data_IF_873552300550
#
_entry.id   IF_873552300550
#
_cell.length_a   1.000
_cell.length_b   1.000
_cell.length_c   1.000
_cell.angle_alpha   90.00
_cell.angle_beta   90.00
_cell.angle_gamma   90.00
#
_symmetry.space_group_name_H-M   'P 1'
#
loop_
_entity.id
_entity.type
_entity.pdbx_description
1 polymer ?
#
# COMPACT_ATOMS: atom_id res chain seq x y z
N UNK A 1 5.29 51.67 3.60
CA UNK A 1 5.12 50.74 1.99
C UNK A 1 6.58 50.48 1.68
N UNK A 2 7.62 50.78 2.53
CA UNK A 2 8.87 50.18 2.06
C UNK A 2 8.92 48.39 2.41
N UNK A 3 8.20 48.10 3.26
CA UNK A 3 8.33 46.19 4.01
C UNK A 3 7.86 45.59 2.24
N UNK A 4 6.59 46.18 1.66
CA UNK A 4 6.09 45.29 1.03
C UNK A 4 7.34 44.86 -0.54
N UNK A 5 7.92 46.02 -1.02
CA UNK A 5 8.82 45.80 -1.90
C UNK A 5 9.98 45.11 -1.81
N UNK A 6 10.41 44.82 -0.54
CA UNK A 6 11.84 43.96 0.02
C UNK A 6 11.11 42.79 0.09
N UNK A 7 9.84 42.27 0.77
CA UNK A 7 8.97 40.85 0.35
C UNK A 7 9.20 40.70 -0.69
N UNK A 8 8.45 41.06 -1.96
CA UNK A 8 8.31 40.57 -3.24
C UNK A 8 9.26 40.72 -4.09
N UNK A 9 10.56 41.42 -3.56
CA UNK A 9 11.64 41.21 -4.11
C UNK A 9 12.85 39.93 -3.81
N UNK A 10 12.31 39.64 -2.16
CA UNK A 10 13.14 38.49 -1.34
C UNK A 10 12.14 37.19 -2.49
N UNK A 11 10.70 37.22 -2.59
CA UNK A 11 9.90 35.92 -3.43
C UNK A 11 10.50 36.03 -4.89
N UNK A 12 11.04 36.76 -5.39
CA UNK A 12 11.14 37.60 -6.47
C UNK A 12 13.05 36.42 -7.17
N UNK A 13 13.65 36.62 -5.94
CA UNK A 13 15.13 35.99 -5.92
C UNK A 13 14.56 34.28 -5.60
N UNK A 14 14.11 34.25 -4.52
CA UNK A 14 13.10 32.56 -4.54
C UNK A 14 12.97 31.96 -5.63
N UNK A 15 12.20 32.36 -6.49
CA UNK A 15 11.57 31.92 -7.64
C UNK A 15 12.80 32.25 -8.91
N UNK A 16 13.53 32.72 -8.74
CA UNK A 16 15.01 32.85 -9.45
C UNK A 16 15.88 31.95 -9.62
N UNK A 17 16.17 30.93 -7.98
CA UNK A 17 16.83 30.21 -7.77
C UNK A 17 16.65 29.06 -7.86
N UNK A 18 15.29 28.42 -7.99
CA UNK A 18 14.35 27.39 -8.36
C UNK A 18 14.56 27.00 -9.62
N UNK A 19 15.02 27.51 -10.71
CA UNK A 19 14.75 27.10 -12.17
C UNK A 19 16.17 26.90 -12.78
N UNK A 20 17.46 27.10 -11.58
CA UNK A 20 18.57 26.30 -12.17
C UNK A 20 19.22 25.95 -10.94
N UNK A 21 18.88 24.43 -10.82
CA UNK A 21 19.95 23.59 -10.19
C UNK A 21 18.67 22.47 -10.28
N UNK A 22 18.95 21.15 -10.94
CA UNK A 22 20.33 20.18 -10.56
C UNK A 22 20.18 19.73 -12.62
N UNK A 23 21.51 19.76 -12.53
CA UNK A 23 22.19 18.92 -14.09
C UNK A 23 23.16 18.13 -13.65
N UNK A 24 22.72 16.60 -12.87
CA UNK A 24 23.16 15.36 -12.58
C UNK A 24 23.43 15.11 -14.30
N UNK A 25 24.63 14.90 -14.20
CA UNK A 25 25.47 14.00 -15.52
C UNK A 25 25.37 12.58 -15.35
N UNK A 26 25.01 11.71 -16.15
CA UNK A 26 24.79 10.26 -15.96
C UNK A 26 25.86 9.94 -17.05
N UNK A 27 26.83 9.60 -16.11
CA UNK A 27 27.91 8.57 -17.40
C UNK A 27 27.37 6.61 -16.38
N UNK A 28 27.18 5.91 -17.06
CA UNK A 28 27.31 4.81 -16.31
C UNK A 28 26.44 3.27 -16.72
N UNK A 29 26.36 3.27 -18.16
CA UNK A 29 26.11 1.67 -18.55
C UNK A 29 25.00 1.00 -18.45
N UNK A 30 24.45 1.16 -19.45
CA UNK A 30 22.90 -0.27 -18.94
C UNK A 30 23.37 -1.85 -19.60
N UNK A 31 23.44 -2.73 -18.39
CA UNK A 31 23.58 -3.82 -18.89
C UNK A 31 22.93 -5.08 -17.80
N UNK A 32 22.07 -5.39 -18.41
CA UNK A 32 20.53 -6.55 -17.32
C UNK A 32 19.31 -5.49 -16.79
N UNK A 33 18.35 -5.92 -17.95
CA UNK A 33 17.11 -4.88 -17.45
C UNK A 33 16.62 -5.73 -16.51
N UNK A 34 16.15 -4.35 -15.50
CA UNK A 34 15.15 -4.69 -14.12
C UNK A 34 15.53 -3.22 -13.43
N UNK A 35 14.69 -1.93 -13.26
CA UNK A 35 14.51 -1.69 -12.01
C UNK A 35 13.93 -0.13 -12.38
N UNK A 36 13.11 -0.29 -11.44
CA UNK A 36 11.46 1.07 -10.93
C UNK A 36 12.40 2.52 -11.28
N UNK A 37 10.98 3.36 -12.20
CA UNK A 37 11.37 4.41 -12.27
C UNK A 37 10.75 5.34 -11.20
N UNK A 38 11.55 5.53 -9.87
CA UNK A 38 11.24 6.27 -9.23
C UNK A 38 11.91 7.60 -9.63
N UNK A 39 10.67 8.85 -9.82
CA UNK A 39 11.52 10.75 -9.85
C UNK A 39 10.32 11.13 -10.70
N UNK A 40 9.28 11.59 -9.99
CA UNK A 40 8.69 13.31 -10.18
C UNK A 40 7.48 13.36 -9.31
N UNK A 41 7.41 14.40 -8.13
CA UNK A 41 7.66 15.48 -8.00
C UNK A 41 7.21 16.26 -6.70
N UNK A 42 8.32 16.31 -5.70
CA UNK A 42 7.58 17.37 -4.28
C UNK A 42 6.33 18.11 -4.59
N UNK A 43 6.41 18.80 -6.31
CA UNK A 43 5.92 19.99 -6.39
C UNK A 43 4.57 19.37 -6.69
N UNK A 44 4.31 18.62 -7.34
CA UNK A 44 2.84 17.94 -7.66
C UNK A 44 2.29 17.24 -6.63
N UNK A 45 2.67 17.26 -4.92
CA UNK A 45 2.85 16.74 -4.04
C UNK A 45 1.78 17.71 -2.77
N UNK A 46 2.54 19.02 -3.30
CA UNK A 46 2.19 20.42 -2.20
C UNK A 46 0.64 20.65 -3.11
N UNK A 47 0.97 20.57 -4.47
CA UNK A 47 -0.34 21.15 -4.82
C UNK A 47 -2.06 19.83 -4.86
N UNK A 48 -1.19 18.60 -4.13
CA UNK A 48 -2.03 17.55 -3.98
C UNK A 48 -2.98 18.40 -2.36
N UNK A 49 -1.78 18.59 -1.73
CA UNK A 49 -3.02 19.14 -0.50
C UNK A 49 -3.66 19.85 -0.18
N UNK A 50 -3.48 21.28 -1.51
CA UNK A 50 -4.39 22.32 -1.33
C UNK A 50 -5.23 22.24 -1.92
N UNK A 51 -5.77 21.32 -2.71
CA UNK A 51 -6.51 20.88 -3.71
C UNK A 51 -7.76 19.85 -3.23
N UNK A 52 -8.73 19.58 -2.73
CA UNK A 52 -9.67 18.55 -2.15
C UNK A 52 -10.47 17.88 -2.97
N UNK A 53 -10.93 18.44 -3.96
CA UNK A 53 -11.53 17.95 -5.62
C UNK A 53 -10.75 17.56 -6.69
N UNK A 54 -11.12 15.87 -7.11
CA UNK A 54 -10.62 15.37 -8.56
C UNK A 54 -8.85 15.09 -8.52
N UNK A 55 -8.43 14.01 -8.17
CA UNK A 55 -7.23 13.92 -8.65
C UNK A 55 -6.79 12.93 -9.63
N UNK A 56 -6.25 13.27 -10.50
CA UNK A 56 -5.47 12.56 -12.10
C UNK A 56 -4.08 12.23 -11.65
N UNK A 57 -3.84 10.90 -11.38
CA UNK A 57 -2.62 10.08 -11.12
C UNK A 57 -2.19 9.76 -12.88
N UNK A 58 -1.03 9.63 -13.22
CA UNK A 58 -0.39 9.12 -14.71
C UNK A 58 -0.84 7.59 -14.07
N UNK A 59 -0.67 6.85 -14.68
CA UNK A 59 -1.42 5.36 -14.88
C UNK A 59 0.30 4.54 -15.03
N UNK A 60 1.25 5.39 -14.75
CA UNK A 60 2.45 4.65 -14.97
C UNK A 60 3.30 4.33 -13.43
N UNK A 61 2.50 5.10 -12.63
CA UNK A 61 3.43 5.10 -10.91
C UNK A 61 2.29 3.81 -10.01
N UNK A 62 3.23 2.68 -10.53
CA UNK A 62 2.72 1.68 -9.49
C UNK A 62 2.75 1.89 -8.02
N UNK A 63 3.44 2.83 -7.66
CA UNK A 63 3.38 2.79 -5.63
C UNK A 63 3.62 4.26 -5.54
N UNK A 64 3.11 4.93 -4.88
CA UNK A 64 3.73 5.94 -4.12
C UNK A 64 3.74 5.60 -2.33
N UNK A 65 5.01 6.38 -2.29
CA UNK A 65 4.96 5.79 -0.89
C UNK A 65 5.31 7.04 -0.14
N UNK A 66 4.59 7.64 0.90
CA UNK A 66 4.95 8.56 2.17
C UNK A 66 4.78 7.93 3.14
N UNK A 67 5.64 8.47 4.33
CA UNK A 67 5.08 7.86 5.78
C UNK A 67 4.70 7.28 6.34
N UNK A 68 3.08 7.81 5.88
CA UNK A 68 2.15 6.98 6.52
C UNK A 68 1.05 6.66 5.34
N UNK A 69 1.18 6.99 4.04
CA UNK A 69 0.17 6.50 2.97
C UNK A 69 0.92 5.69 2.46
N UNK A 70 0.07 4.83 1.59
CA UNK A 70 0.65 3.71 0.49
C UNK A 70 -0.53 3.78 -1.14
N UNK A 71 -0.18 4.28 -1.90
CA UNK A 71 -0.63 3.97 -2.88
C UNK A 71 -0.38 2.82 -3.33
N UNK A 72 -1.80 1.67 -4.15
CA UNK A 72 -1.83 0.83 -5.16
C UNK A 72 -2.20 0.96 -6.31
N UNK A 73 -1.68 0.47 -6.99
CA UNK A 73 -2.42 0.74 -8.32
C UNK A 73 -3.29 -0.37 -9.08
N UNK A 74 -4.36 -0.36 -9.59
CA UNK A 74 -5.69 -1.44 -9.88
C UNK A 74 -5.30 -1.71 -11.18
N UNK A 75 -5.03 -3.04 -11.69
CA UNK A 75 -4.81 -4.06 -12.39
C UNK A 75 -6.41 -4.18 -13.12
N UNK A 76 -6.72 -4.00 -14.41
CA UNK A 76 -8.26 -4.39 -14.52
C UNK A 76 -8.84 -5.72 -14.25
N UNK A 77 -7.58 -6.88 -13.64
CA UNK A 77 -8.32 -7.99 -12.86
C UNK A 77 -8.92 -7.84 -11.37
N UNK A 78 -8.50 -6.58 -10.62
CA UNK A 78 -9.34 -6.16 -9.54
C UNK A 78 -9.84 -5.08 -9.28
N UNK A 79 -10.86 -5.19 -10.20
CA UNK A 79 -12.19 -4.18 -9.88
C UNK A 79 -12.79 -4.62 -8.44
N UNK A 80 -13.35 -3.85 -7.21
CA UNK A 80 -13.85 -3.93 -6.38
C UNK A 80 -12.66 -4.40 -5.20
N UNK A 81 -11.48 -3.97 -5.00
CA UNK A 81 -10.51 -4.18 -4.06
C UNK A 81 -10.93 -3.29 -2.85
N UNK A 82 -10.70 -1.90 -3.77
CA UNK A 82 -11.31 -0.80 -2.57
C UNK A 82 -12.70 -0.77 -1.62
N UNK A 83 -13.56 -1.13 -2.30
CA UNK A 83 -14.58 -1.95 -1.54
C UNK A 83 -14.85 -2.63 -1.09
N UNK A 84 -13.77 -3.58 -1.11
CA UNK A 84 -13.45 -5.14 -0.75
C UNK A 84 -12.36 -4.62 0.97
N UNK A 85 -11.80 -4.08 1.00
CA UNK A 85 -10.86 -3.44 1.77
C UNK A 85 -11.10 -2.81 2.92
N UNK A 86 -12.65 -1.65 1.99
CA UNK A 86 -13.41 -1.21 3.53
C UNK A 86 -14.36 -1.90 4.02
N UNK A 87 -14.77 -2.58 3.26
CA UNK A 87 -15.98 -3.94 3.98
C UNK A 87 -14.81 -4.59 5.38
N UNK A 88 -14.10 -5.04 5.07
CA UNK A 88 -13.09 -6.10 5.96
C UNK A 88 -12.81 -4.44 7.01
N UNK A 89 -12.28 -3.77 6.68
CA UNK A 89 -11.89 -2.22 7.47
C UNK A 89 -13.12 -2.31 8.47
N UNK A 90 -14.39 -1.79 8.28
CA UNK A 90 -15.27 -1.74 8.75
C UNK A 90 -15.71 -3.19 10.11
N UNK A 91 -15.28 -4.30 9.48
CA UNK A 91 -15.32 -5.15 11.06
C UNK A 91 -14.33 -5.33 11.75
N UNK A 92 -12.65 -4.72 10.83
CA UNK A 92 -11.53 -4.99 11.61
C UNK A 92 -10.58 -4.26 11.41
N UNK A 93 -10.67 -3.15 12.00
CA UNK A 93 -10.07 -1.82 11.99
C UNK A 93 -8.26 -2.07 12.40
N UNK A 94 -8.35 -2.79 13.38
CA UNK A 94 -7.18 -3.35 14.14
C UNK A 94 -5.94 -4.15 13.61
N UNK A 95 -6.86 -4.84 12.52
CA UNK A 95 -5.69 -6.30 11.42
C UNK A 95 -6.08 -5.50 9.89
N UNK A 96 -6.80 -4.51 9.39
CA UNK A 96 -6.68 -4.01 8.13
C UNK A 96 -6.20 -2.47 7.76
N UNK A 97 -5.54 -2.22 7.04
CA UNK A 97 -5.15 -0.98 6.59
C UNK A 97 -6.04 -0.10 6.45
N UNK A 98 -6.49 1.09 6.98
CA UNK A 98 -7.12 2.40 6.51
C UNK A 98 -7.64 2.61 5.11
N UNK A 99 -8.61 2.07 4.72
CA UNK A 99 -8.74 2.69 3.38
C UNK A 99 -8.95 4.11 3.00
N UNK A 100 -8.38 5.07 2.09
CA UNK A 100 -8.46 6.51 2.17
C UNK A 100 -9.72 6.70 1.13
N UNK A 101 -8.75 7.04 -0.23
CA UNK A 101 -9.67 6.99 -1.18
C UNK A 101 -9.09 6.27 -2.38
N UNK A 102 -10.76 6.60 -3.03
CA UNK A 102 -10.03 5.92 -4.69
C UNK A 102 -9.08 6.96 -5.73
N UNK A 103 -8.49 6.81 -6.37
CA UNK A 103 -7.65 7.58 -7.10
C UNK A 103 -7.86 7.43 -8.86
N UNK A 104 -8.67 8.51 -9.57
CA UNK A 104 -9.17 8.13 -10.94
C UNK A 104 -7.38 8.78 -11.65
N UNK A 105 -7.60 9.40 -13.13
CA UNK A 105 -6.98 9.92 -13.78
C UNK A 105 -7.74 10.97 -14.64
N UNK A 106 -7.21 11.34 -15.37
CA UNK A 106 -8.00 13.27 -16.28
C UNK A 106 -9.18 12.41 -16.56
N UNK A 107 -9.62 11.55 -17.13
CA UNK A 107 -10.69 10.54 -18.01
C UNK A 107 -11.06 10.13 -17.07
N UNK A 108 -11.69 10.41 -15.71
CA UNK A 108 -12.42 9.97 -14.71
C UNK A 108 -12.18 8.76 -14.04
N UNK A 109 -11.36 7.79 -14.91
CA UNK A 109 -10.95 5.93 -15.01
C UNK A 109 -10.29 5.82 -13.62
N UNK A 110 -11.03 4.60 -12.89
CA UNK A 110 -10.10 4.70 -11.37
C UNK A 110 -8.77 4.28 -11.99
N UNK A 111 -8.05 4.18 -11.10
CA UNK A 111 -6.35 3.72 -11.44
C UNK A 111 -5.74 3.05 -10.42
N UNK A 112 -6.72 3.73 -9.44
CA UNK A 112 -5.93 2.82 -7.86
C UNK A 112 -6.79 3.53 -6.87
N UNK A 113 -6.30 3.02 -5.68
CA UNK A 113 -6.54 3.46 -4.30
C UNK A 113 -5.54 3.97 -3.16
N UNK A 114 -5.66 4.85 -2.54
CA UNK A 114 -4.66 5.07 -1.11
C UNK A 114 -5.05 4.48 0.15
N UNK A 115 -4.73 3.89 0.64
CA UNK A 115 -4.71 3.46 2.01
C UNK A 115 -3.74 4.25 2.89
N UNK A 116 -3.58 3.99 4.44
CA UNK A 116 -3.03 3.98 5.29
C UNK A 116 -1.93 2.95 5.41
N UNK A 117 -0.56 3.26 5.11
CA UNK A 117 0.91 2.59 4.93
C UNK A 117 1.07 1.53 6.33
N UNK A 118 1.28 0.63 6.70
CA UNK A 118 1.44 -0.01 7.57
C UNK A 118 3.16 -0.58 7.47
N UNK A 119 3.63 0.37 8.30
CA UNK A 119 5.63 0.40 8.42
C UNK A 119 5.83 -0.82 9.07
N UNK A 120 5.72 -2.30 8.26
CA UNK A 120 5.70 -3.40 9.15
C UNK A 120 6.92 -3.91 7.76
N UNK A 121 7.63 -5.57 7.66
CA UNK A 121 7.62 -6.08 7.20
C UNK A 121 6.65 -7.24 6.76
N UNK A 122 6.91 -8.04 5.48
CA UNK A 122 5.96 -8.96 5.02
C UNK A 122 6.20 -10.18 6.30
N UNK A 123 5.18 -11.03 5.89
CA UNK A 123 5.56 -11.88 7.16
C UNK A 123 6.44 -13.20 6.65
N UNK A 124 6.93 -13.27 5.51
CA UNK A 124 7.68 -13.43 4.78
C UNK A 124 9.59 -12.80 5.49
N UNK A 125 9.80 -11.92 5.25
CA UNK A 125 10.70 -11.48 5.76
C UNK A 125 11.15 -11.05 7.24
N UNK A 126 9.41 -10.87 8.15
CA UNK A 126 9.80 -11.10 9.43
C UNK A 126 10.10 -12.10 9.77
N UNK A 127 9.61 -13.28 9.57
CA UNK A 127 9.52 -14.73 9.59
C UNK A 127 11.27 -15.08 9.51
N UNK A 128 11.88 -14.61 8.56
CA UNK A 128 13.44 -15.00 8.36
C UNK A 128 14.17 -14.27 8.91
N UNK A 129 13.88 -13.15 9.39
CA UNK A 129 14.65 -12.03 10.18
C UNK A 129 14.73 -12.90 11.97
N UNK A 130 14.06 -13.61 12.14
CA UNK A 130 14.17 -14.40 13.62
C UNK A 130 15.05 -15.52 13.58
N UNK A 131 15.46 -16.06 14.76
CA UNK A 131 16.31 -17.26 15.27
C UNK A 131 15.35 -18.22 15.12
N UNK A 132 15.86 -19.34 14.45
CA UNK A 132 14.86 -20.79 14.08
C UNK A 132 13.99 -21.54 14.73
N UNK A 133 14.02 -21.19 16.62
CA UNK A 133 14.21 -21.46 17.56
C UNK A 133 12.48 -20.72 17.82
N UNK A 134 12.91 -19.39 17.58
CA UNK A 134 11.49 -18.78 17.91
C UNK A 134 10.66 -18.79 16.72
N UNK A 135 11.51 -18.87 15.61
CA UNK A 135 10.63 -18.69 14.59
C UNK A 135 9.23 -19.80 14.39
N UNK A 136 9.62 -21.10 14.52
CA UNK A 136 8.36 -21.76 14.95
C UNK A 136 6.92 -21.42 15.72
N UNK A 137 7.73 -20.49 17.03
CA UNK A 137 6.44 -19.88 18.20
C UNK A 137 5.63 -18.96 17.43
N UNK A 138 6.92 -17.92 16.69
CA UNK A 138 6.32 -16.83 16.26
C UNK A 138 5.37 -17.19 14.91
N UNK A 139 5.74 -18.23 14.17
CA UNK A 139 4.76 -18.21 12.97
C UNK A 139 3.60 -18.79 13.40
N UNK A 140 2.92 -19.94 14.36
CA UNK A 140 2.30 -20.54 14.80
C UNK A 140 1.44 -19.44 15.93
N UNK A 141 2.00 -18.21 16.44
CA UNK A 141 1.04 -17.53 16.99
C UNK A 141 0.21 -15.90 16.00
N UNK A 142 1.19 -15.62 15.27
CA UNK A 142 0.87 -14.87 13.83
C UNK A 142 -0.37 -15.65 12.80
N UNK A 143 -0.77 -17.04 12.85
CA UNK A 143 -1.32 -17.86 11.86
C UNK A 143 -2.64 -17.93 13.43
N UNK A 144 -1.80 -18.19 14.76
CA UNK A 144 -3.46 -18.10 15.56
C UNK A 144 -4.42 -17.06 15.16
N UNK A 145 -3.74 -15.74 15.14
CA UNK A 145 -4.37 -14.40 15.19
C UNK A 145 -5.19 -14.31 13.67
N UNK A 146 -4.20 -14.82 13.06
CA UNK A 146 -5.24 -14.46 11.32
C UNK A 146 -6.10 -15.95 10.99
N UNK A 147 -6.02 -16.85 12.28
CA UNK A 147 -7.49 -17.27 11.97
C UNK A 147 -8.42 -16.49 12.88
N UNK A 148 -8.43 -16.15 14.08
CA UNK A 148 -9.54 -15.21 14.81
C UNK A 148 -9.86 -14.04 13.92
N UNK A 149 -8.98 -13.64 13.10
CA UNK A 149 -9.37 -12.35 11.80
C UNK A 149 -10.36 -12.97 10.95
N UNK A 150 -9.68 -13.73 10.45
CA UNK A 150 -10.88 -14.80 9.17
C UNK A 150 -12.01 -15.02 9.36
N UNK A 151 -11.67 -15.82 10.65
CA UNK A 151 -13.27 -16.18 11.62
C UNK A 151 -14.64 -14.88 11.81
N UNK A 152 -13.66 -13.87 12.10
CA UNK A 152 -14.18 -12.49 12.21
C UNK A 152 -14.80 -12.15 10.94
N UNK A 153 -14.46 -12.13 10.06
CA UNK A 153 -14.24 -11.47 8.59
C UNK A 153 -15.82 -12.83 8.00
N UNK A 154 -15.33 -13.86 8.23
CA UNK A 154 -16.60 -14.72 7.61
C UNK A 154 -18.02 -15.07 8.38
N UNK A 155 -17.49 -14.53 9.71
CA UNK A 155 -19.32 -14.40 10.27
C UNK A 155 -19.89 -13.57 9.61
N UNK A 156 -19.25 -12.16 8.61
CA UNK A 156 -19.87 -11.44 8.61
C UNK A 156 -19.71 -11.29 6.33
N UNK A 157 -19.87 -12.68 6.32
CA UNK A 157 -20.16 -13.12 4.92
C UNK A 157 -18.56 -12.74 3.92
N UNK A 158 -17.97 -12.33 4.19
CA UNK A 158 -16.79 -11.56 4.14
C UNK A 158 -15.32 -12.72 4.11
N UNK A 159 -14.88 -13.01 2.88
CA UNK A 159 -13.58 -13.33 2.93
C UNK A 159 -12.22 -12.41 2.07
N UNK A 160 -11.37 -12.88 2.64
CA UNK A 160 -10.07 -11.95 2.03
C UNK A 160 -9.78 -12.58 0.57
N UNK A 161 -9.87 -13.91 0.62
CA UNK A 161 -9.73 -14.66 -0.92
C UNK A 161 -8.29 -14.66 -1.24
N UNK A 162 -7.14 -13.74 -0.24
CA UNK A 162 -5.69 -13.67 -1.30
C UNK A 162 -4.95 -13.93 0.19
N UNK A 163 -4.79 -14.34 1.03
CA UNK A 163 -3.90 -14.98 2.07
C UNK A 163 -2.77 -15.66 2.20
N UNK A 164 -1.48 -14.83 1.78
CA UNK A 164 -0.47 -15.56 1.65
C UNK A 164 0.78 -14.80 2.75
N UNK A 165 1.76 -15.16 2.88
CA UNK A 165 3.05 -14.64 3.73
C UNK A 165 3.60 -12.82 2.84
N UNK A 166 3.11 -12.73 1.75
CA UNK A 166 3.53 -11.35 0.90
C UNK A 166 2.29 -10.52 1.53
N UNK A 167 1.13 -10.55 1.90
CA UNK A 167 -0.12 -10.17 2.16
C UNK A 167 -0.36 -9.91 3.37
N UNK A 168 0.62 -10.14 4.23
CA UNK A 168 0.42 -10.22 5.83
C UNK A 168 1.44 -9.03 5.92
N UNK A 169 1.09 -8.19 6.22
CA UNK A 169 2.19 -7.40 6.89
C UNK A 169 2.35 -7.85 8.44
N UNK A 170 3.34 -7.71 9.28
CA UNK A 170 3.75 -7.74 10.50
C UNK A 170 4.26 -6.28 10.96
N UNK A 171 3.79 -5.63 11.67
CA UNK A 171 4.17 -4.54 12.71
C UNK A 171 3.89 -4.45 14.00
N UNK A 172 4.65 -4.20 14.97
CA UNK A 172 4.42 -4.51 16.01
C UNK A 172 4.49 -5.59 16.87
N UNK A 173 4.72 -6.50 16.55
CA UNK A 173 4.47 -8.33 16.40
C UNK A 173 2.87 -8.63 16.10
N UNK A 174 1.89 -7.49 15.72
CA UNK A 174 0.98 -7.85 15.00
C UNK A 174 0.97 -7.97 13.61
N UNK A 175 -0.39 -8.63 12.95
CA UNK A 175 -0.09 -8.79 11.31
C UNK A 175 -1.41 -8.41 10.63
N UNK A 176 -1.24 -7.89 9.82
CA UNK A 176 -2.13 -6.90 9.02
C UNK A 176 -2.68 -7.72 7.86
N UNK A 177 -3.59 -7.93 7.58
CA UNK A 177 -4.25 -8.30 6.25
C UNK A 177 -4.12 -7.54 5.17
N UNK A 178 -3.56 -7.20 4.11
CA UNK A 178 -3.43 -6.19 2.88
C UNK A 178 -3.73 -6.81 1.71
N UNK A 179 -4.29 -6.29 0.81
CA UNK A 179 -4.06 -7.41 -0.66
C UNK A 179 -5.62 -7.77 -0.78
N UNK A 180 -6.78 -7.51 -0.27
CA UNK A 180 -7.70 -8.49 -0.86
C UNK A 180 -8.05 -8.93 -2.29
N UNK A 181 -8.61 -9.82 -2.54
CA UNK A 181 -8.52 -10.51 -4.00
C UNK A 181 -9.95 -10.50 -3.83
N UNK A 182 -10.45 -9.33 -4.93
CA UNK A 182 -12.14 -8.98 -5.47
C UNK A 182 -12.20 -9.45 -6.65
N UNK A 183 -12.41 -10.86 -7.57
CA UNK A 183 -13.19 -10.80 -8.13
C UNK A 183 -14.32 -11.55 -7.61
N UNK A 184 -15.22 -10.94 -9.18
CA UNK A 184 -16.99 -11.18 -8.51
C UNK A 184 -17.12 -12.90 -8.52
N UNK A 185 -17.03 -13.27 -7.85
CA UNK A 185 -17.53 -14.96 -7.23
C UNK A 185 -17.47 -14.81 -6.05
N UNK A 186 -18.61 -14.96 -5.57
CA UNK A 186 -19.25 -15.45 -3.72
C UNK A 186 -18.30 -15.54 -3.23
N UNK A 187 -18.20 -14.62 -1.95
CA UNK A 187 -17.35 -14.60 -0.89
C UNK A 187 -17.41 -15.89 -0.09
N UNK A 188 -18.10 -17.01 -0.48
CA UNK A 188 -18.18 -18.45 0.52
C UNK A 188 -16.74 -18.98 -0.57
N UNK A 189 -16.53 -18.92 -1.71
CA UNK A 189 -15.37 -19.23 -2.03
C UNK A 189 -14.33 -18.82 -1.58
N UNK A 190 -13.47 -17.97 -1.11
CA UNK A 190 -12.78 -17.13 -0.81
C UNK A 190 -12.66 -17.47 0.62
N UNK A 191 -13.75 -17.83 1.90
CA UNK A 191 -13.55 -18.16 2.69
C UNK A 191 -12.81 -19.32 2.93
N UNK A 192 -13.89 -20.43 2.14
CA UNK A 192 -12.57 -21.75 2.30
C UNK A 192 -11.77 -21.65 1.49
N UNK A 193 -10.94 -21.21 0.73
CA UNK A 193 -9.98 -20.70 0.48
C UNK A 193 -8.81 -19.51 1.72
N UNK A 194 -9.26 -18.99 2.44
CA UNK A 194 -8.81 -18.55 3.30
C UNK A 194 -8.33 -19.78 4.51
N UNK A 195 -9.03 -20.62 4.52
CA UNK A 195 -8.88 -21.26 5.34
C UNK A 195 -7.95 -22.42 5.03
N UNK A 196 -7.89 -22.81 4.19
CA UNK A 196 -7.39 -23.65 3.08
C UNK A 196 -5.66 -23.37 2.66
N UNK A 197 -5.47 -21.89 3.00
CA UNK A 197 -4.28 -20.87 2.71
C UNK A 197 -3.60 -21.24 3.94
N UNK A 198 -4.35 -20.67 5.19
CA UNK A 198 -3.88 -20.55 6.27
C UNK A 198 -3.36 -22.34 6.71
N UNK A 199 -4.14 -23.17 6.57
CA UNK A 199 -3.31 -24.35 6.48
C UNK A 199 -1.75 -24.76 5.68
N UNK A 200 -1.80 -24.34 4.55
CA UNK A 200 -0.34 -23.84 3.87
C UNK A 200 0.60 -23.07 4.51
N UNK A 201 -0.13 -22.06 5.41
CA UNK A 201 1.03 -20.89 5.99
C UNK A 201 1.62 -21.88 6.85
N UNK A 202 0.82 -22.89 7.85
CA UNK A 202 1.42 -23.75 9.01
C UNK A 202 2.29 -24.97 8.35
N UNK A 203 2.65 -25.58 7.39
CA UNK A 203 2.67 -26.71 6.56
C UNK A 203 4.39 -26.47 6.32
N UNK A 204 4.79 -25.02 6.01
CA UNK A 204 5.89 -25.03 5.49
C UNK A 204 7.09 -24.87 6.90
N UNK A 205 7.52 -26.24 6.67
CA UNK A 205 8.84 -26.50 7.67
C UNK A 205 9.78 -25.46 7.12
N UNK A 206 10.88 -25.20 7.81
CA UNK A 206 11.85 -24.40 7.66
C UNK A 206 13.26 -25.09 7.90
#
# INVERSE_FOLDING_TARGET
>A
MQKQATLDSIISKVKMNLAGMIQVRFTGLIKTGKRATYLRSEKMLNEFYENKEKYILDSSIDYYDRKDLFFKSTSFLEKGQFEKLNMMYNILPEAIPAPITKVRNSNGKEIGYIMKKINGYTMSNYLEGLDASIRYKENDRIIKELNDYVEKLSVNGIGHGDIHRRNVIIYESKPFLVDPFSINNCDSWYMKRDVKNLKKLKSIEY
#
